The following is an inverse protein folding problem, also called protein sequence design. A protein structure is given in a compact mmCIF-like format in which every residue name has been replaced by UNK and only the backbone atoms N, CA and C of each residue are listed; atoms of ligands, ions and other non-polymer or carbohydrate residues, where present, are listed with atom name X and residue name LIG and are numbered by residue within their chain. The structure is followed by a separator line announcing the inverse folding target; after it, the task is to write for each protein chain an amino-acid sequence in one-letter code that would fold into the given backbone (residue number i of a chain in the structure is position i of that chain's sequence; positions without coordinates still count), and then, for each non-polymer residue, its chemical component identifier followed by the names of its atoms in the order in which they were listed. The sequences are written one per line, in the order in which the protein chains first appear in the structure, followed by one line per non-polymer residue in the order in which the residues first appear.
data_IF_359997037244
#
_entry.id   IF_359997037244
#
_cell.length_a   1.000
_cell.length_b   1.000
_cell.length_c   1.000
_cell.angle_alpha   90.00
_cell.angle_beta   90.00
_cell.angle_gamma   90.00
#
_symmetry.space_group_name_H-M   'P 1'
#
loop_
_entity.id
_entity.type
_entity.pdbx_description
1 polymer ?
#
# COMPACT_ATOMS: atom_id res chain seq x y z
N UNK A 1 -8.89 23.12 24.65
CA UNK A 1 -8.64 21.78 25.33
C UNK A 1 -7.05 21.35 24.07
N UNK A 2 -6.35 20.49 24.55
CA UNK A 2 -4.97 19.97 24.05
C UNK A 2 -5.57 19.17 23.33
N UNK A 3 -5.41 18.43 22.00
CA UNK A 3 -5.92 17.15 21.49
C UNK A 3 -5.03 16.48 21.79
N UNK A 4 -5.35 15.40 22.73
CA UNK A 4 -5.29 14.04 22.83
C UNK A 4 -3.32 14.08 22.28
N UNK A 5 -3.20 13.59 20.64
CA UNK A 5 -2.52 13.60 19.76
C UNK A 5 -1.34 14.50 20.45
N UNK A 6 -1.67 16.05 20.48
CA UNK A 6 -0.26 17.06 20.69
C UNK A 6 0.03 16.41 22.63
N UNK A 7 -0.91 16.01 23.15
CA UNK A 7 -0.52 16.05 24.65
C UNK A 7 0.52 14.55 24.54
N UNK A 8 0.37 13.94 24.08
CA UNK A 8 1.42 12.63 23.72
C UNK A 8 2.58 13.41 23.24
N UNK A 9 2.88 13.69 22.41
CA UNK A 9 4.15 14.06 22.02
C UNK A 9 5.07 15.13 22.16
N UNK A 10 4.52 15.67 23.64
CA UNK A 10 5.45 16.77 24.55
C UNK A 10 5.39 16.18 25.88
N UNK A 11 5.10 14.85 25.85
CA UNK A 11 5.95 14.07 26.74
C UNK A 11 7.33 13.71 26.44
N UNK A 12 7.46 13.47 25.10
CA UNK A 12 8.74 13.03 24.94
C UNK A 12 9.41 14.33 24.03
N UNK A 13 10.79 13.89 24.42
CA UNK A 13 12.25 14.92 23.76
C UNK A 13 12.35 14.55 22.33
N UNK A 14 12.65 13.34 22.34
CA UNK A 14 13.32 13.46 20.68
C UNK A 14 12.12 13.33 19.50
N UNK A 15 12.54 13.65 18.81
CA UNK A 15 12.03 14.15 17.85
C UNK A 15 10.41 12.44 16.87
N UNK A 16 11.73 11.42 16.48
CA UNK A 16 11.23 10.44 16.04
C UNK A 16 10.33 9.91 17.29
N UNK A 17 10.66 9.46 18.31
CA UNK A 17 9.80 9.56 19.56
C UNK A 17 8.72 9.66 19.61
N UNK A 18 8.66 10.97 19.74
CA UNK A 18 6.81 12.25 19.89
C UNK A 18 6.16 11.73 18.56
N UNK A 19 6.74 11.88 17.39
CA UNK A 19 6.30 11.26 16.10
C UNK A 19 5.73 10.56 15.92
N UNK A 20 6.70 8.96 15.98
CA UNK A 20 5.66 7.23 16.64
C UNK A 20 4.61 7.69 17.59
N UNK A 21 4.86 8.34 18.76
CA UNK A 21 3.49 8.39 19.76
C UNK A 21 2.60 8.81 18.84
N UNK A 22 2.82 10.19 18.52
CA UNK A 22 1.57 11.11 17.91
C UNK A 22 0.67 10.21 16.69
N UNK A 23 1.51 9.49 15.91
CA UNK A 23 1.18 8.36 15.10
C UNK A 23 0.44 7.01 15.30
N UNK A 24 1.05 6.85 16.30
CA UNK A 24 -0.11 5.33 17.48
C UNK A 24 -1.53 5.83 17.57
N UNK A 25 -1.34 7.04 18.00
CA UNK A 25 -3.10 7.47 18.07
C UNK A 25 -3.98 7.05 17.09
N UNK A 26 -3.27 7.28 15.77
CA UNK A 26 -3.96 7.05 14.63
C UNK A 26 -3.79 5.67 13.82
N UNK A 27 -3.13 4.63 14.65
CA UNK A 27 -2.75 3.55 14.25
C UNK A 27 -4.06 2.55 13.95
N UNK A 28 -4.79 2.12 12.91
CA UNK A 28 -6.19 1.53 13.00
C UNK A 28 -5.92 0.25 12.96
N UNK A 29 -5.09 -0.50 13.03
CA UNK A 29 -4.76 -1.73 13.12
C UNK A 29 -3.38 -2.02 14.43
N UNK A 30 -4.08 -3.11 15.12
CA UNK A 30 -3.15 -3.66 16.06
C UNK A 30 -1.21 -3.91 15.30
N UNK A 31 -1.32 -4.54 14.24
CA UNK A 31 0.02 -4.71 13.58
C UNK A 31 0.89 -3.52 13.07
N UNK A 32 0.11 -1.92 12.61
CA UNK A 32 0.56 -0.94 12.76
C UNK A 32 0.79 -0.34 13.57
N UNK A 33 0.05 -0.59 14.68
CA UNK A 33 0.75 0.02 15.90
C UNK A 33 1.52 -1.23 16.84
N UNK A 34 2.03 -1.73 16.40
CA UNK A 34 2.65 -2.92 16.71
C UNK A 34 4.22 -2.42 16.28
N UNK A 35 4.31 -2.01 15.05
CA UNK A 35 5.60 -1.11 13.98
C UNK A 35 5.63 0.19 14.57
N UNK A 36 4.60 1.01 14.64
CA UNK A 36 5.05 2.52 15.52
C UNK A 36 5.57 2.16 17.31
N UNK A 37 5.02 1.10 17.85
CA UNK A 37 5.35 1.22 18.64
C UNK A 37 7.13 0.42 19.11
N UNK A 38 7.59 -0.32 17.96
CA UNK A 38 9.02 -0.44 17.46
C UNK A 38 10.39 1.11 17.44
N UNK A 39 9.10 1.86 16.56
CA UNK A 39 10.25 3.01 16.73
C UNK A 39 9.93 3.69 17.65
N UNK A 40 8.85 4.05 18.35
CA UNK A 40 8.46 4.34 19.51
C UNK A 40 10.19 3.94 21.05
N UNK A 41 10.14 2.74 20.57
CA UNK A 41 11.48 1.96 21.57
C UNK A 41 12.55 2.21 20.93
N UNK A 42 12.53 2.96 19.93
CA UNK A 42 14.23 3.31 19.58
C UNK A 42 14.47 2.29 17.71
N UNK A 43 13.93 1.39 17.55
CA UNK A 43 14.36 0.60 16.06
C UNK A 43 15.08 1.50 15.10
N UNK A 44 14.11 2.79 14.64
CA UNK A 44 14.73 3.93 13.77
C UNK A 44 15.84 4.40 14.10
N UNK A 45 16.29 4.82 15.50
CA UNK A 45 17.15 5.51 16.08
C UNK A 45 18.52 4.86 15.85
N UNK A 46 18.56 3.03 16.39
CA UNK A 46 19.11 2.83 16.89
C UNK A 46 19.92 2.80 15.04
N UNK A 47 19.22 2.00 14.24
CA UNK A 47 19.27 2.24 12.88
C UNK A 47 20.63 3.54 12.13
N UNK A 48 19.52 4.53 12.49
CA UNK A 48 20.29 5.89 12.15
C UNK A 48 21.57 5.95 13.18
N UNK A 49 21.99 5.18 14.27
CA UNK A 49 22.89 5.66 15.25
C UNK A 49 24.39 4.56 14.30
N UNK A 50 23.60 3.50 13.59
CA UNK A 50 24.79 2.34 13.23
C UNK A 50 25.54 3.45 11.38
N UNK A 51 24.25 3.98 11.28
CA UNK A 51 24.52 4.37 9.86
C UNK A 51 25.55 6.22 10.30
N UNK A 52 25.31 6.74 11.23
CA UNK A 52 26.36 7.49 11.65
C UNK A 52 27.38 7.39 12.15
N UNK A 53 27.94 5.78 12.94
CA UNK A 53 28.93 5.59 13.42
C UNK A 53 30.05 5.13 11.95
N UNK A 54 29.55 4.68 10.75
CA UNK A 54 29.68 4.06 9.60
C UNK A 54 30.35 5.27 8.92
N UNK A 55 30.05 6.23 9.21
CA UNK A 55 29.56 7.40 8.26
C UNK A 55 31.21 8.53 8.59
N UNK A 56 31.08 8.31 10.26
CA UNK A 56 32.10 8.58 11.35
C UNK A 56 33.60 8.23 10.96
N UNK A 57 33.20 6.48 10.86
CA UNK A 57 34.73 6.00 10.48
C UNK A 57 34.95 6.01 9.02
N UNK A 58 34.19 6.69 8.09
CA UNK A 58 34.61 6.62 6.46
C UNK A 58 34.00 5.54 5.75
N UNK A 59 33.21 4.90 6.51
CA UNK A 59 32.91 3.27 5.94
C UNK A 59 31.83 3.47 4.57
N UNK A 60 32.34 3.83 3.62
CA UNK A 60 30.97 4.41 2.67
C UNK A 60 29.86 3.37 2.59
N UNK A 61 30.82 1.77 2.20
CA UNK A 61 29.72 0.05 1.70
C UNK A 61 28.34 0.32 3.03
N UNK A 62 28.66 0.06 4.48
CA UNK A 62 27.78 -0.27 5.50
C UNK A 62 26.95 0.98 5.29
N UNK A 63 27.25 2.40 5.25
CA UNK A 63 26.31 3.34 5.57
C UNK A 63 25.58 3.57 3.77
N UNK A 64 25.79 3.19 3.30
CA UNK A 64 24.94 2.95 1.77
C UNK A 64 24.06 1.84 2.15
N UNK A 65 24.34 0.64 2.93
CA UNK A 65 23.42 -0.05 2.68
C UNK A 65 22.41 -0.47 3.55
N UNK A 66 22.75 0.57 4.94
CA UNK A 66 21.75 1.14 5.56
C UNK A 66 20.67 2.18 5.09
N UNK A 67 21.48 2.93 4.40
CA UNK A 67 20.33 3.96 4.24
C UNK A 67 19.80 3.32 3.03
N UNK A 68 19.90 2.45 2.09
CA UNK A 68 18.97 1.54 1.25
C UNK A 68 17.91 0.96 2.06
N UNK A 69 18.27 0.12 2.94
CA UNK A 69 17.68 -0.92 3.72
C UNK A 69 16.47 0.27 4.22
N UNK A 70 16.52 1.17 4.65
CA UNK A 70 15.91 2.06 5.32
C UNK A 70 14.82 2.61 3.94
N UNK A 71 15.04 3.33 3.16
CA UNK A 71 14.62 3.30 1.87
C UNK A 71 13.48 2.61 1.32
N UNK A 72 14.00 1.40 1.32
CA UNK A 72 13.38 0.38 0.89
C UNK A 72 12.15 0.33 1.62
N UNK A 73 12.21 0.06 3.19
CA UNK A 73 11.04 0.11 3.80
C UNK A 73 9.86 1.55 4.09
N UNK A 74 10.60 2.16 3.37
CA UNK A 74 9.61 3.61 3.40
C UNK A 74 8.05 3.36 3.19
N UNK A 75 8.25 2.81 1.97
CA UNK A 75 6.55 2.46 1.49
C UNK A 75 6.19 2.19 2.39
N UNK A 76 6.19 1.24 2.93
CA UNK A 76 5.68 0.33 4.39
C UNK A 76 5.27 1.34 5.57
N UNK A 77 6.27 2.22 5.98
CA UNK A 77 6.40 2.92 6.99
C UNK A 77 5.76 4.56 6.64
N UNK A 78 5.21 4.86 5.85
CA UNK A 78 4.41 5.97 4.97
C UNK A 78 2.64 5.58 5.64
N UNK A 79 2.31 4.48 4.99
CA UNK A 79 1.14 3.79 5.37
C UNK A 79 0.89 3.05 6.57
N UNK A 80 1.62 3.24 7.81
CA UNK A 80 1.05 2.76 8.94
C UNK A 80 -0.09 3.36 9.34
N UNK A 81 -0.16 4.66 9.10
CA UNK A 81 -2.03 5.33 9.49
C UNK A 81 -2.63 5.26 8.03
N UNK A 82 -2.11 5.76 7.08
CA UNK A 82 -3.02 6.11 5.86
C UNK A 82 -2.67 5.21 4.99
N UNK A 83 -3.83 4.78 4.59
CA UNK A 83 -4.42 3.10 4.34
C UNK A 83 -4.06 3.26 3.06
N UNK A 84 -3.41 2.13 2.56
CA UNK A 84 -2.90 1.74 0.85
C UNK A 84 -4.04 1.97 0.02
N UNK A 85 -4.30 2.28 -0.93
CA UNK A 85 -5.29 2.69 -1.89
C UNK A 85 -5.06 1.47 -3.13
N UNK A 86 -6.40 0.32 -3.44
CA UNK A 86 -6.58 -0.17 -4.15
C UNK A 86 -7.76 -0.36 -5.27
N UNK A 87 -7.46 -0.32 -6.27
CA UNK A 87 -8.23 0.24 -6.79
C UNK A 87 -8.94 -0.96 -7.85
N UNK A 88 -10.05 -1.41 -8.03
CA UNK A 88 -10.77 -2.56 -8.76
C UNK A 88 -11.34 -1.77 -9.90
N UNK A 89 -10.57 -2.15 -11.40
CA UNK A 89 -11.00 -1.66 -12.59
C UNK A 89 -11.30 -3.07 -13.48
N UNK A 90 -12.23 -2.28 -14.35
CA UNK A 90 -12.57 -3.88 -15.43
C UNK A 90 -13.86 -3.29 -16.28
N UNK A 91 -14.59 -4.26 -17.24
CA UNK A 91 -15.57 -4.19 -17.71
C UNK A 91 -16.74 -3.99 -16.62
N UNK A 92 -17.58 -3.00 -16.85
CA UNK A 92 -19.31 -3.25 -16.07
C UNK A 92 -19.79 -4.77 -16.34
N UNK A 93 -20.51 -4.79 -15.17
CA UNK A 93 -20.94 -6.17 -15.02
C UNK A 93 -19.55 -7.74 -14.76
N UNK A 94 -18.80 -7.08 -14.78
CA UNK A 94 -17.36 -7.85 -14.00
C UNK A 94 -17.44 -8.31 -12.92
N UNK A 95 -18.09 -8.01 -12.29
CA UNK A 95 -18.27 -8.08 -10.49
C UNK A 95 -17.53 -7.38 -9.59
N UNK A 96 -17.33 -6.32 -9.96
CA UNK A 96 -16.32 -5.25 -9.51
C UNK A 96 -16.63 -4.69 -7.96
N UNK A 97 -17.71 -4.67 -7.70
CA UNK A 97 -18.08 -4.27 -6.17
C UNK A 97 -18.77 -5.64 -5.49
N UNK A 98 -19.02 -6.75 -6.13
CA UNK A 98 -19.25 -7.75 -5.54
C UNK A 98 -17.83 -8.26 -4.84
N UNK A 99 -17.15 -8.22 -5.41
CA UNK A 99 -15.48 -8.40 -4.71
C UNK A 99 -15.21 -7.25 -3.65
N UNK A 100 -15.64 -5.99 -3.86
CA UNK A 100 -14.84 -5.24 -2.78
C UNK A 100 -16.10 -6.11 -1.73
N UNK A 101 -17.36 -6.14 -1.67
CA UNK A 101 -18.12 -6.81 -0.45
C UNK A 101 -17.80 -7.93 0.24
N UNK A 102 -17.22 -9.01 -0.42
CA UNK A 102 -16.70 -10.22 -0.28
C UNK A 102 -14.92 -9.95 0.50
N UNK A 103 -14.52 -9.12 -0.06
CA UNK A 103 -12.72 -8.72 0.39
C UNK A 103 -13.31 -8.17 1.78
N UNK A 104 -14.41 -7.15 1.79
CA UNK A 104 -14.55 -6.57 3.11
C UNK A 104 -14.78 -7.23 4.24
N UNK A 105 -15.82 -8.29 3.81
CA UNK A 105 -16.28 -9.16 4.48
C UNK A 105 -15.46 -10.70 4.95
N UNK A 106 -14.05 -11.07 4.00
CA UNK A 106 -13.34 -12.06 4.38
C UNK A 106 -12.78 -12.13 5.85
N UNK A 107 -12.39 -13.39 6.59
CA UNK A 107 -12.52 -13.80 7.63
C UNK A 107 -10.72 -12.65 8.27
N UNK A 108 -10.35 -12.11 7.67
CA UNK A 108 -8.87 -11.37 7.78
C UNK A 108 -9.00 -9.79 7.64
N UNK A 109 -10.27 -9.59 7.37
CA UNK A 109 -10.85 -8.07 7.15
C UNK A 109 -11.44 -7.63 8.56
N UNK A 110 -10.97 -6.24 8.95
CA UNK A 110 -11.48 -5.88 9.92
C UNK A 110 -11.94 -4.44 9.50
N UNK A 111 -13.55 -4.12 9.20
CA UNK A 111 -14.46 -2.69 8.77
C UNK A 111 -13.82 -1.76 9.53
N UNK A 112 -13.97 -0.57 9.35
CA UNK A 112 -13.87 0.83 10.03
C UNK A 112 -14.70 1.16 9.81
N UNK A 113 -15.88 1.53 10.51
CA UNK A 113 -16.79 2.50 10.54
C UNK A 113 -16.79 4.03 10.83
N UNK A 114 -16.45 4.87 10.21
CA UNK A 114 -16.58 6.26 10.27
C UNK A 114 -17.60 6.50 9.48
N UNK A 115 -18.17 7.33 10.61
CA UNK A 115 -19.39 7.80 9.80
C UNK A 115 -19.79 9.07 9.40
N UNK A 116 -19.67 9.02 8.10
CA UNK A 116 -20.14 10.41 6.91
C UNK A 116 -19.01 10.33 5.56
N UNK A 117 -18.71 8.66 5.39
CA UNK A 117 -18.23 8.56 3.71
C UNK A 117 -19.48 8.14 2.98
N UNK A 118 -20.75 7.78 3.05
CA UNK A 118 -21.70 7.12 2.43
C UNK A 118 -22.10 8.38 0.80
N UNK A 119 -21.55 9.28 0.89
CA UNK A 119 -22.06 10.08 -0.46
C UNK A 119 -21.79 10.21 -1.52
N UNK A 120 -20.21 10.15 -1.89
CA UNK A 120 -19.39 9.86 -2.76
C UNK A 120 -18.80 8.50 -3.19
N UNK A 121 -19.24 7.69 -4.21
CA UNK A 121 -18.62 6.20 -4.90
C UNK A 121 -17.99 5.60 -3.69
N UNK A 122 -18.61 4.42 -3.33
CA UNK A 122 -17.81 3.44 -3.56
C UNK A 122 -16.51 3.28 -2.83
N UNK A 123 -15.95 3.70 -1.81
CA UNK A 123 -14.81 3.58 -1.34
C UNK A 123 -15.33 2.96 0.41
N UNK A 124 -14.33 1.65 0.57
CA UNK A 124 -14.52 1.18 1.49
C UNK A 124 -13.60 0.86 2.22
N UNK A 125 -13.33 1.38 3.21
CA UNK A 125 -12.07 1.07 4.30
C UNK A 125 -11.91 -0.21 5.41
N UNK A 126 -11.06 -0.58 4.81
CA UNK A 126 -10.58 -1.88 5.45
C UNK A 126 -9.25 -2.54 6.32
N UNK A 127 -9.01 -3.61 6.66
CA UNK A 127 -7.42 -4.30 7.30
C UNK A 127 -7.91 -5.72 6.08
N UNK A 128 -6.47 -5.55 5.51
CA UNK A 128 -6.23 -7.41 5.15
C UNK A 128 -5.23 -7.47 5.89
N UNK A 129 -5.02 -8.33 6.26
CA UNK A 129 -3.73 -9.31 6.76
C UNK A 129 -3.53 -7.85 8.21
N UNK A 130 -4.26 -7.54 8.62
CA UNK A 130 -4.05 -6.04 9.56
C UNK A 130 -3.24 -4.83 8.96
N UNK A 131 -3.12 -4.83 7.56
CA UNK A 131 -2.83 -3.73 6.96
C UNK A 131 -3.71 -2.85 6.54
N UNK A 132 -3.78 -1.60 6.86
CA UNK A 132 -5.09 -0.36 6.39
C UNK A 132 -5.54 -0.43 5.13
N UNK A 133 -6.22 -0.61 4.17
CA UNK A 133 -6.67 -0.65 3.29
C UNK A 133 -7.91 0.38 2.57
N UNK A 134 -7.70 0.98 1.64
CA UNK A 134 -8.74 1.74 1.19
C UNK A 134 -9.00 0.91 -0.39
N UNK A 135 -10.45 0.52 -0.39
CA UNK A 135 -10.95 -0.17 -1.82
C UNK A 135 -11.65 0.42 -2.53
N UNK A 136 -11.70 0.95 -3.86
CA UNK A 136 -12.15 1.71 -4.39
C UNK A 136 -12.87 1.37 -5.99
N UNK A 137 -14.21 1.11 -6.41
CA UNK A 137 -14.72 0.66 -7.81
C UNK A 137 -14.36 1.78 -8.47
N UNK A 138 -13.75 1.13 -9.79
CA UNK A 138 -14.13 2.09 -10.78
C UNK A 138 -15.40 2.61 -11.80
N UNK A 139 -16.50 1.65 -11.60
CA UNK A 139 -17.64 1.46 -11.95
C UNK A 139 -18.56 2.25 -11.37
N UNK A 140 -18.40 3.05 -10.39
CA UNK A 140 -18.85 4.51 -10.13
C UNK A 140 -18.73 5.96 -10.97
N UNK A 141 -18.30 5.46 -12.34
CA UNK A 141 -17.55 6.47 -12.93
C UNK A 141 -17.71 6.15 -14.74
N UNK A 142 -19.24 6.04 -14.34
CA UNK A 142 -20.05 5.30 -15.89
C UNK A 142 -19.58 6.84 -17.04
N UNK A 143 -19.30 6.54 -18.13
CA UNK A 143 -18.90 7.22 -19.17
C UNK A 143 -20.53 7.43 -19.86
N UNK A 144 -21.36 8.47 -19.80
CA UNK A 144 -22.47 8.59 -20.27
C UNK A 144 -21.88 9.94 -21.26
N UNK A 145 -23.07 10.72 -22.35
CA UNK A 145 -22.77 11.58 -22.70
C UNK A 145 -23.04 12.84 -21.93
N UNK A 146 -23.25 13.03 -21.04
CA UNK A 146 -23.35 14.34 -19.91
C UNK A 146 -22.10 14.78 -19.31
N UNK A 147 -21.77 16.11 -19.32
CA UNK A 147 -21.03 16.74 -19.12
C UNK A 147 -20.51 16.38 -17.44
N UNK A 148 -21.14 15.78 -16.77
CA UNK A 148 -21.13 14.78 -15.44
C UNK A 148 -20.14 13.47 -15.33
N UNK A 149 -20.40 13.24 -16.79
CA UNK A 149 -19.71 11.91 -16.97
C UNK A 149 -18.46 12.07 -17.58
N UNK A 150 -17.89 13.02 -18.05
CA UNK A 150 -16.46 13.62 -18.11
C UNK A 150 -15.56 13.71 -17.24
N UNK A 151 -16.39 14.33 -16.01
CA UNK A 151 -16.01 14.63 -14.86
C UNK A 151 -15.89 13.03 -14.30
N UNK A 152 -16.06 11.97 -14.52
CA UNK A 152 -16.56 10.65 -13.81
C UNK A 152 -15.28 10.26 -14.00
N UNK A 153 -14.95 10.06 -15.46
CA UNK A 153 -13.79 9.53 -16.65
C UNK A 153 -12.38 10.18 -15.89
N UNK A 154 -12.58 11.11 -15.85
CA UNK A 154 -10.93 12.26 -15.29
C UNK A 154 -11.06 11.72 -13.95
N UNK A 155 -12.02 11.57 -13.22
CA UNK A 155 -11.93 10.84 -11.28
C UNK A 155 -11.14 9.91 -11.26
N UNK A 156 -12.09 8.68 -12.36
CA UNK A 156 -11.53 7.25 -12.55
C UNK A 156 -9.92 6.99 -12.57
N UNK A 157 -9.45 8.09 -13.65
CA UNK A 157 -7.77 7.92 -14.02
C UNK A 157 -7.13 8.66 -12.41
N UNK A 158 -7.73 9.81 -12.13
CA UNK A 158 -6.81 10.19 -10.93
C UNK A 158 -6.76 9.42 -10.06
N UNK A 159 -7.83 8.77 -9.86
CA UNK A 159 -7.93 7.46 -9.22
C UNK A 159 -6.66 6.08 -9.03
N UNK A 160 -6.94 6.15 -9.93
CA UNK A 160 -6.36 4.50 -11.21
C UNK A 160 -4.70 5.32 -10.83
N UNK A 161 -4.40 6.62 -11.27
CA UNK A 161 -2.76 6.73 -11.42
C UNK A 161 -2.47 7.16 -9.34
N UNK A 162 -3.83 7.20 -8.42
CA UNK A 162 -3.31 7.97 -7.16
C UNK A 162 -3.08 6.16 -6.41
N UNK A 163 -3.00 5.17 -7.03
CA UNK A 163 -3.62 3.64 -6.73
C UNK A 163 -2.42 3.26 -6.39
N UNK A 164 -2.11 2.38 -5.10
CA UNK A 164 -1.46 1.55 -4.94
C UNK A 164 -0.92 0.53 -5.47
N UNK A 165 -2.03 -0.04 -5.35
CA UNK A 165 -2.36 -0.91 -6.07
C UNK A 165 -3.58 -1.23 -7.24
N UNK A 166 -3.34 -1.53 -8.33
CA UNK A 166 -4.67 -2.02 -8.57
C UNK A 166 -5.19 -3.53 -9.24
N UNK A 167 -6.35 -3.44 -9.56
CA UNK A 167 -6.25 -4.86 -9.73
C UNK A 167 -7.73 -4.95 -10.59
N UNK A 168 -7.42 -5.69 -12.04
CA UNK A 168 -8.27 -5.61 -13.34
C UNK A 168 -9.13 -6.94 -13.24
N UNK A 169 -9.95 -6.33 -12.97
CA UNK A 169 -11.65 -7.49 -12.98
C UNK A 169 -12.30 -8.18 -14.23
N UNK A 170 -12.15 -9.11 -14.61
CA UNK A 170 -12.55 -9.60 -16.16
C UNK A 170 -13.81 -10.77 -15.60
N UNK A 171 -14.72 -10.83 -16.32
CA UNK A 171 -15.87 -11.94 -15.97
C UNK A 171 -15.18 -12.89 -17.16
N UNK A 172 -14.81 -14.09 -16.81
CA UNK A 172 -14.41 -15.60 -16.94
C UNK A 172 -15.36 -16.00 -18.32
N UNK A 173 -16.58 -15.67 -18.34
CA UNK A 173 -18.17 -15.80 -19.17
C UNK A 173 -17.43 -15.17 -20.84
N UNK A 174 -16.85 -13.60 -20.72
CA UNK A 174 -16.81 -12.98 -21.86
C UNK A 174 -15.91 -13.38 -22.36
N UNK A 175 -15.56 -13.38 -24.20
CA UNK A 175 -14.78 -13.84 -24.99
C UNK A 175 -14.11 -12.53 -25.53
N UNK A 176 -14.00 -11.36 -25.16
CA UNK A 176 -13.16 -10.30 -25.47
C UNK A 176 -11.81 -10.52 -25.09
N UNK A 177 -11.01 -11.11 -25.91
CA UNK A 177 -10.12 -11.53 -25.46
C UNK A 177 -8.86 -10.29 -26.09
N UNK A 178 -9.09 -9.66 -26.78
CA UNK A 178 -8.64 -8.08 -27.71
C UNK A 178 -8.56 -7.18 -26.84
N UNK A 179 -9.96 -7.23 -26.11
CA UNK A 179 -10.33 -5.62 -25.03
C UNK A 179 -9.13 -5.63 -23.51
N UNK A 180 -9.13 -7.04 -23.23
CA UNK A 180 -8.55 -7.83 -22.21
C UNK A 180 -7.19 -7.62 -22.44
N UNK A 181 -6.52 -7.63 -23.45
CA UNK A 181 -5.38 -7.73 -23.37
C UNK A 181 -4.62 -5.94 -23.81
N UNK A 182 -5.67 -5.23 -24.38
CA UNK A 182 -5.63 -3.44 -24.41
C UNK A 182 -5.31 -3.06 -22.75
N UNK A 183 -6.08 -3.15 -21.96
CA UNK A 183 -6.23 -3.05 -20.73
C UNK A 183 -5.46 -3.44 -19.66
N UNK A 184 -4.82 -4.71 -20.16
CA UNK A 184 -4.05 -5.40 -19.14
C UNK A 184 -2.28 -4.45 -19.53
N UNK A 185 -2.26 -4.40 -21.32
CA UNK A 185 -1.04 -3.49 -21.55
C UNK A 185 -1.07 -2.08 -20.67
N UNK A 186 -1.96 -1.59 -20.50
CA UNK A 186 -2.28 0.20 -19.69
C UNK A 186 -1.85 -0.34 -18.64
N UNK A 187 -1.66 -1.31 -17.88
CA UNK A 187 -1.64 -1.48 -16.61
C UNK A 187 -0.69 -2.56 -16.28
N UNK A 188 0.41 -2.71 -16.89
CA UNK A 188 1.79 -3.64 -16.62
C UNK A 188 1.78 -4.35 -14.97
N UNK A 189 1.73 -3.45 -14.14
CA UNK A 189 1.74 -3.87 -12.57
C UNK A 189 0.47 -4.33 -11.73
N UNK A 190 -0.44 -4.52 -12.84
CA UNK A 190 -1.67 -5.16 -11.99
C UNK A 190 -1.90 -6.22 -11.52
N UNK A 191 -2.99 -6.59 -10.63
CA UNK A 191 -3.41 -8.43 -10.30
C UNK A 191 -4.36 -8.61 -11.19
N UNK A 192 -3.96 -9.05 -12.36
CA UNK A 192 -5.30 -9.74 -13.34
C UNK A 192 -6.23 -10.77 -12.25
N UNK A 193 -7.76 -10.70 -12.35
CA UNK A 193 -8.38 -11.31 -11.32
C UNK A 193 -9.60 -11.57 -13.05
N UNK A 194 -9.90 -13.07 -13.21
CA UNK A 194 -10.82 -13.34 -13.26
C UNK A 194 -12.08 -14.11 -12.76
N UNK A 195 -12.94 -13.30 -12.64
CA UNK A 195 -14.32 -13.19 -11.64
C UNK A 195 -15.22 -14.10 -12.50
N UNK A 196 -16.27 -14.63 -11.53
CA UNK A 196 -17.40 -15.49 -11.65
C UNK A 196 -16.76 -16.84 -12.32
N UNK A 197 -15.65 -17.46 -11.27
CA UNK A 197 -15.32 -18.83 -11.95
C UNK A 197 -16.11 -19.84 -11.62
N UNK A 198 -17.04 -19.87 -10.77
CA UNK A 198 -17.99 -20.82 -10.62
C UNK A 198 -19.29 -21.01 -11.83
N UNK A 199 -19.20 -20.30 -12.85
CA UNK A 199 -19.74 -20.32 -14.05
C UNK A 199 -18.99 -21.25 -15.40
N UNK A 200 -17.60 -21.49 -14.89
CA UNK A 200 -16.75 -22.41 -15.63
C UNK A 200 -16.62 -23.63 -15.33
N UNK A 201 -16.86 -24.54 -16.60
CA UNK A 201 -16.71 -26.32 -16.57
C UNK A 201 -15.43 -26.42 -15.75
N UNK A 202 -15.00 -27.33 -14.78
CA UNK A 202 -13.96 -27.76 -13.97
C UNK A 202 -12.96 -27.60 -15.25
N UNK A 203 -12.75 -28.05 -16.70
CA UNK A 203 -12.10 -28.39 -17.53
C UNK A 203 -11.99 -27.11 -17.97
N UNK A 204 -12.13 -26.15 -17.94
CA UNK A 204 -12.05 -25.20 -18.62
C UNK A 204 -10.84 -24.40 -18.09
N UNK A 205 -11.06 -23.98 -16.86
CA UNK A 205 -10.25 -23.18 -15.73
C UNK A 205 -8.47 -24.19 -15.73
N UNK A 206 -8.43 -24.67 -16.28
CA UNK A 206 -6.64 -25.22 -17.06
C UNK A 206 -6.15 -24.15 -17.97
N UNK A 207 -7.30 -23.88 -18.94
CA UNK A 207 -6.80 -23.04 -20.08
C UNK A 207 -6.24 -22.03 -20.33
N UNK A 208 -6.48 -20.78 -19.49
CA UNK A 208 -5.78 -19.98 -19.13
C UNK A 208 -4.62 -19.43 -18.49
N UNK A 209 -3.54 -20.10 -19.04
CA UNK A 209 -1.93 -19.79 -18.83
C UNK A 209 -2.24 -17.88 -19.92
N UNK A 210 -1.73 -17.04 -18.81
CA UNK A 210 -1.03 -15.85 -19.39
C UNK A 210 0.06 -16.30 -20.52
N UNK A 211 0.34 -15.49 -21.93
CA UNK A 211 1.31 -16.27 -22.52
C UNK A 211 2.42 -15.10 -22.45
N UNK A 212 2.92 -15.70 -21.68
CA UNK A 212 4.66 -15.24 -21.46
C UNK A 212 4.92 -13.64 -20.80
N UNK A 213 4.14 -13.40 -19.84
CA UNK A 213 4.52 -12.25 -18.92
C UNK A 213 4.13 -12.99 -17.85
N UNK A 214 5.05 -12.43 -16.52
CA UNK A 214 5.27 -12.30 -15.13
C UNK A 214 3.97 -11.31 -14.36
N UNK A 215 2.77 -12.44 -14.84
CA UNK A 215 1.56 -11.50 -13.59
C UNK A 215 0.64 -12.59 -12.87
N UNK A 216 0.61 -11.82 -11.82
CA UNK A 216 -0.49 -12.12 -10.34
C UNK A 216 -1.67 -12.37 -11.42
N UNK A 217 -2.20 -14.06 -11.53
CA UNK A 217 -3.34 -13.92 -11.72
C UNK A 217 -4.47 -14.45 -10.98
N UNK A 218 -5.27 -14.21 -9.87
CA UNK A 218 -6.61 -14.77 -9.72
C UNK A 218 -7.60 -14.73 -10.33
N UNK A 219 -7.96 -16.10 -9.68
CA UNK A 219 -9.53 -16.96 -10.32
C UNK A 219 -10.22 -16.87 -9.02
N UNK A 220 -11.35 -15.54 -9.43
CA UNK A 220 -12.18 -15.68 -8.00
C UNK A 220 -14.03 -15.96 -8.77
N UNK A 221 -14.36 -16.63 -7.63
CA UNK A 221 -16.10 -15.86 -7.58
C UNK A 221 -16.49 -15.58 -6.52
N UNK A 222 -16.84 -14.33 -6.55
CA UNK A 222 -17.40 -13.59 -5.52
C UNK A 222 -18.81 -14.34 -4.73
N UNK A 223 -19.48 -15.28 -5.48
CA UNK A 223 -20.79 -15.86 -4.97
C UNK A 223 -20.08 -16.95 -4.17
N UNK A 224 -19.55 -17.90 -4.35
CA UNK A 224 -19.20 -18.95 -3.92
C UNK A 224 -17.43 -18.34 -2.56
N UNK A 225 -16.53 -17.60 -2.70
CA UNK A 225 -15.75 -16.85 -1.94
C UNK A 225 -14.40 -17.97 -2.55
N UNK A 226 -14.84 -18.42 -3.60
CA UNK A 226 -13.40 -19.35 -4.06
C UNK A 226 -12.34 -18.12 -4.39
N UNK A 227 -11.06 -18.21 -4.66
CA UNK A 227 -9.95 -17.66 -4.73
C UNK A 227 -9.83 -16.51 -3.92
N UNK A 228 -10.53 -15.64 -3.00
CA UNK A 228 -10.85 -14.37 -2.61
C UNK A 228 -9.32 -14.80 -1.28
N UNK A 229 -9.30 -15.74 -0.77
CA UNK A 229 -7.87 -15.59 -0.11
C UNK A 229 -6.47 -15.20 -0.49
N UNK A 230 -6.75 -15.80 -1.94
CA UNK A 230 -5.49 -15.91 -2.73
C UNK A 230 -5.36 -14.32 -3.18
N UNK A 231 -6.38 -14.07 -3.50
CA UNK A 231 -6.31 -12.32 -4.60
C UNK A 231 -6.25 -11.68 -2.98
N UNK A 232 -6.69 -11.51 -1.83
CA UNK A 232 -6.09 -11.05 -0.62
C UNK A 232 -5.01 -10.88 -0.60
N UNK A 233 -4.33 -12.43 -0.31
CA UNK A 233 -2.80 -12.53 -0.32
C UNK A 233 -2.18 -11.41 -1.81
N UNK A 234 -2.86 -11.96 -2.65
CA UNK A 234 -1.83 -11.21 -4.03
C UNK A 234 -1.32 -9.51 -3.61
N UNK A 235 -3.13 -9.17 -3.28
CA UNK A 235 -2.75 -7.22 -2.66
C UNK A 235 -1.92 -7.24 -1.78
N UNK A 236 -2.05 -8.01 -0.77
CA UNK A 236 -0.71 -7.64 0.38
C UNK A 236 0.59 -7.84 0.27
N UNK A 237 0.88 -9.27 -0.57
CA UNK A 237 2.06 -8.53 -1.09
C UNK A 237 2.68 -8.30 -2.30
N UNK A 238 2.17 -7.57 -3.28
CA UNK A 238 2.12 -6.96 -4.28
C UNK A 238 2.58 -5.15 -3.11
N UNK A 239 1.46 -4.89 -2.40
CA UNK A 239 1.74 -3.34 -1.53
C UNK A 239 2.88 -3.63 -0.31
N UNK A 240 3.27 -4.32 -0.16
CA UNK A 240 3.86 -4.74 1.24
C UNK A 240 5.71 -5.53 0.62
N UNK A 241 5.77 -5.78 -0.54
CA UNK A 241 6.75 -6.69 -0.72
C UNK A 241 7.09 -7.79 0.61
N UNK A 242 8.63 -7.21 0.90
CA UNK A 242 9.37 -7.79 2.40
C UNK A 242 8.36 -7.28 3.53
N UNK A 243 7.53 -8.07 3.80
CA UNK A 243 7.14 -7.92 5.60
C UNK A 243 8.38 -7.46 6.69
N UNK A 244 7.98 -6.26 7.19
CA UNK A 244 8.55 -6.20 8.01
C UNK A 244 8.50 -7.04 9.40
N UNK A 245 9.68 -7.37 9.72
CA UNK A 245 9.81 -8.11 11.50
C UNK A 245 9.45 -7.29 12.80
N UNK A 246 9.14 -7.60 13.52
CA UNK A 246 9.45 -7.56 15.18
C UNK A 246 10.94 -6.84 15.53
N UNK A 247 10.82 -5.08 15.70
CA UNK A 247 11.69 -4.66 16.02
C UNK A 247 12.90 -4.17 14.52
N UNK A 248 12.43 -4.21 13.35
CA UNK A 248 12.64 -3.70 12.33
C UNK A 248 12.61 -2.05 12.24
N UNK A 249 13.73 -1.28 11.76
CA UNK A 249 13.56 -0.35 11.48
C UNK A 249 12.66 0.47 10.27
N UNK A 250 11.88 1.29 10.28
CA UNK A 250 11.41 1.96 9.19
C UNK A 250 11.38 3.33 9.46
N UNK A 251 11.64 4.34 8.53
CA UNK A 251 11.28 5.68 8.34
C UNK A 251 10.10 5.66 8.23
N UNK A 252 8.70 6.72 8.51
CA UNK A 252 7.56 6.50 8.98
C UNK A 252 6.79 7.80 8.73
N UNK A 253 7.54 9.06 8.06
CA UNK A 253 7.46 10.27 7.86
C UNK A 253 7.90 10.55 6.24
N UNK A 254 7.09 11.45 5.48
CA UNK A 254 7.68 12.11 4.45
C UNK A 254 9.10 12.97 4.91
N UNK A 255 9.24 13.43 5.63
CA UNK A 255 10.56 14.33 5.86
C UNK A 255 11.79 13.52 6.39
N UNK A 256 11.19 12.33 6.94
CA UNK A 256 12.54 11.13 7.27
C UNK A 256 13.12 10.56 5.74
N UNK A 257 11.98 10.34 5.09
CA UNK A 257 12.11 9.83 3.97
C UNK A 257 12.99 10.24 3.00
N UNK A 258 12.70 11.76 2.93
CA UNK A 258 13.60 13.17 2.27
C UNK A 258 14.88 13.03 2.72
N UNK A 259 14.95 13.09 4.10
CA UNK A 259 15.83 13.15 4.74
C UNK A 259 17.22 12.36 4.42
N UNK A 260 16.69 10.55 4.25
CA UNK A 260 17.31 9.79 4.33
C UNK A 260 18.02 9.55 2.11
N UNK A 261 16.97 10.16 1.57
CA UNK A 261 17.40 9.95 0.14
C UNK A 261 18.59 11.39 0.14
N UNK A 262 18.52 12.63 0.91
CA UNK A 262 19.24 13.52 0.91
C UNK A 262 21.06 13.09 1.19
N UNK A 263 20.42 12.02 2.43
CA UNK A 263 21.84 11.66 3.27
C UNK A 263 22.39 10.15 2.02
N UNK A 264 21.32 9.35 1.81
CA UNK A 264 22.38 8.65 0.39
C UNK A 264 22.71 9.44 -0.57
N UNK A 265 22.45 9.99 -0.84
CA UNK A 265 22.53 11.08 -2.26
C UNK A 265 24.22 11.57 -2.00
N UNK A 266 24.29 12.11 -0.97
CA UNK A 266 25.47 12.94 0.16
C UNK A 266 26.31 11.53 -0.17
N UNK A 267 26.27 10.56 -0.04
CA UNK A 267 27.33 10.04 0.35
C UNK A 267 27.57 9.07 -0.97
N UNK A 268 26.28 8.93 -1.99
CA UNK A 268 27.25 8.69 -3.32
C UNK A 268 28.12 9.51 -4.22
N UNK A 269 28.13 11.08 -4.10
CA UNK A 269 29.03 12.41 -4.21
C UNK A 269 30.49 11.99 -3.58
N UNK A 270 30.38 11.27 -2.60
CA UNK A 270 31.72 11.46 -1.49
C UNK A 270 31.19 11.94 -0.43
N UNK A 271 30.08 13.14 -0.31
CA UNK A 271 30.20 14.23 1.14
C UNK A 271 29.72 13.46 2.45
N UNK A 272 30.40 12.70 2.81
CA UNK A 272 30.12 11.78 4.16
C UNK A 272 30.02 13.16 5.47
N UNK A 273 30.78 14.09 5.51
CA UNK A 273 30.49 14.91 6.55
C UNK A 273 28.73 15.26 6.24
N UNK A 274 28.96 15.81 4.75
CA UNK A 274 27.10 16.22 4.87
C UNK A 274 25.84 15.46 5.03
N UNK A 275 26.35 13.58 4.67
CA UNK A 275 25.28 13.14 5.13
C UNK A 275 25.30 12.71 6.40
N UNK A 276 26.37 12.66 6.37
CA UNK A 276 26.29 12.39 8.35
C UNK A 276 25.78 13.68 9.07
N UNK A 277 25.54 14.96 8.95
CA UNK A 277 25.29 15.84 9.63
C UNK A 277 23.73 15.80 9.17
N UNK A 278 22.84 15.37 8.14
CA UNK A 278 21.59 15.44 7.51
C UNK A 278 21.09 13.89 8.97
N UNK A 279 22.36 13.11 9.25
CA UNK A 279 21.41 11.80 9.87
C UNK A 279 21.14 12.41 11.22
N UNK A 280 22.31 12.83 11.91
CA UNK A 280 22.63 14.19 12.69
C UNK A 280 21.18 14.42 13.06
N UNK A 281 20.84 15.38 12.65
CA UNK A 281 19.19 16.38 12.54
C UNK A 281 18.55 15.24 12.42
N UNK A 282 18.50 14.17 11.71
CA UNK A 282 17.38 13.36 11.82
C UNK A 282 17.22 12.77 13.36
N UNK A 283 18.16 12.46 14.08
CA UNK A 283 18.14 11.94 15.45
C UNK A 283 17.41 12.70 16.34
N UNK A 284 17.06 14.23 16.28
CA UNK A 284 16.98 14.74 17.10
C UNK A 284 16.07 15.11 17.28
#
# INVERSE_FOLDING_TARGET
AVAWRDWLGRQETNGIRAEAMRLLADARTERTGAILLDQFHGALEAALADIDRDLDAGDRQPATIGLETLLARSRVGLHLVEPWRVVLAGPPNAGKSSLINVLVGYRRSIVFDEPGTTRDAVTVETAIDGWPIELSDTAGLRATDDPLERAGVVLARRRLTAADCVVLVFDVTERAADRREAVIRDYPGAIDVYNKADLLPASDAAGIQAAGIERTICWTSAVTGHGIGELAAAIVHRLIGVEPRPGDALPFTASQVEQLRSARDAVGSGELAAARAVIQDLRR
#
